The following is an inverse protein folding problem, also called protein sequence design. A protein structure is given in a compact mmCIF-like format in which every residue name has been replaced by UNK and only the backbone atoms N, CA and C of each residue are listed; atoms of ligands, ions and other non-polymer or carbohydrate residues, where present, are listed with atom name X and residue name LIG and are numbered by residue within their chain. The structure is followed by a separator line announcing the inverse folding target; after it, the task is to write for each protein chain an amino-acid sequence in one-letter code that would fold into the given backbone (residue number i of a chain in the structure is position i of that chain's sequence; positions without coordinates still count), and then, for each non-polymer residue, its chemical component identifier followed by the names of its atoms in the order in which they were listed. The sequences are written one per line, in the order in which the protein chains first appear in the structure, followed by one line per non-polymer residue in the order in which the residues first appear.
data_IF_948284219884
#
_entry.id   IF_948284219884
#
_cell.length_a   1.000
_cell.length_b   1.000
_cell.length_c   1.000
_cell.angle_alpha   90.00
_cell.angle_beta   90.00
_cell.angle_gamma   90.00
#
_symmetry.space_group_name_H-M   'P 1'
#
loop_
_entity.id
_entity.type
_entity.pdbx_description
1 polymer ?
#
# COMPACT_ATOMS: atom_id res chain seq x y z
N UNK A 1 -9.32 7.12 5.98
CA UNK A 1 -10.02 7.69 7.10
C UNK A 1 -11.21 6.93 6.92
N UNK A 2 -11.38 6.18 7.67
CA UNK A 2 -13.47 6.33 8.11
C UNK A 2 -14.35 7.18 7.72
N UNK A 3 -15.36 6.95 7.98
CA UNK A 3 -16.32 7.90 7.98
C UNK A 3 -17.13 7.66 9.71
N UNK A 4 -17.34 8.75 10.01
CA UNK A 4 -17.72 8.79 11.85
C UNK A 4 -19.20 9.05 12.17
N UNK A 5 -19.82 8.41 11.29
CA UNK A 5 -21.21 7.86 11.72
C UNK A 5 -21.80 6.80 10.78
N UNK A 6 -22.85 6.15 11.40
CA UNK A 6 -23.31 4.67 11.34
C UNK A 6 -23.76 5.12 9.74
N UNK A 7 -22.94 3.48 9.41
CA UNK A 7 -23.47 3.88 7.28
C UNK A 7 -23.47 2.65 7.04
N UNK A 8 -23.51 2.22 5.55
CA UNK A 8 -23.25 0.61 5.05
C UNK A 8 -21.66 0.36 5.28
N UNK A 9 -21.44 -0.87 5.28
CA UNK A 9 -19.43 -0.92 5.70
C UNK A 9 -19.06 -0.36 4.31
N UNK A 10 -19.99 -0.83 2.82
CA UNK A 10 -18.82 0.02 1.61
C UNK A 10 -18.43 1.43 1.82
N UNK A 11 -19.84 2.38 2.88
CA UNK A 11 -19.35 3.48 2.62
C UNK A 11 -18.34 3.75 3.55
N UNK A 12 -18.39 3.10 5.13
CA UNK A 12 -17.07 3.31 5.68
C UNK A 12 -16.14 3.53 5.25
N UNK A 13 -15.65 2.30 4.55
CA UNK A 13 -14.32 2.33 3.47
C UNK A 13 -14.10 3.52 2.34
N UNK A 14 -15.31 4.03 2.26
CA UNK A 14 -15.03 4.41 0.60
C UNK A 14 -13.77 5.85 0.34
N UNK A 15 -13.23 6.19 1.88
CA UNK A 15 -12.42 7.45 1.57
C UNK A 15 -10.93 6.28 1.11
N UNK A 16 -11.17 5.40 0.81
CA UNK A 16 -9.84 4.43 0.34
C UNK A 16 -9.65 4.53 -0.95
N UNK A 17 -8.84 4.99 -1.59
CA UNK A 17 -8.22 4.70 -3.12
C UNK A 17 -8.59 3.40 -3.35
N UNK A 18 -7.39 2.40 -2.65
CA UNK A 18 -7.46 0.99 -2.81
C UNK A 18 -8.50 0.00 -2.07
N UNK A 19 -9.58 0.78 -1.57
CA UNK A 19 -11.05 -0.04 -1.12
C UNK A 19 -11.46 0.25 -2.36
N UNK A 20 -11.81 1.37 -3.16
CA UNK A 20 -12.67 1.90 -4.11
C UNK A 20 -12.43 0.72 -5.34
N UNK A 21 -10.94 0.79 -5.59
CA UNK A 21 -10.75 0.41 -6.73
C UNK A 21 -10.90 -1.35 -6.37
N UNK A 22 -10.53 -1.62 -5.48
CA UNK A 22 -11.38 -3.39 -5.10
C UNK A 22 -12.74 -3.66 -5.43
N UNK A 23 -13.68 -2.85 -4.99
CA UNK A 23 -14.76 -2.52 -5.06
C UNK A 23 -15.28 -2.54 -6.21
N UNK A 24 -14.75 -1.76 -7.24
CA UNK A 24 -15.11 -1.45 -8.54
C UNK A 24 -14.53 -2.86 -9.18
N UNK A 25 -13.30 -3.46 -9.12
CA UNK A 25 -13.19 -4.85 -9.61
C UNK A 25 -13.93 -6.23 -9.12
N UNK A 26 -14.47 -6.46 -7.78
CA UNK A 26 -14.98 -7.16 -7.07
C UNK A 26 -16.46 -7.57 -7.78
N UNK A 27 -17.25 -6.01 -7.49
CA UNK A 27 -18.84 -5.92 -8.05
C UNK A 27 -18.36 -6.53 -9.62
N UNK A 28 -17.47 -6.39 -10.33
CA UNK A 28 -17.51 -6.80 -11.78
C UNK A 28 -17.44 -7.88 -12.27
N UNK A 29 -16.81 -8.79 -11.45
CA UNK A 29 -15.92 -10.12 -11.46
C UNK A 29 -16.73 -11.03 -10.67
N UNK A 30 -17.12 -10.63 -9.87
CA UNK A 30 -17.85 -11.67 -8.85
C UNK A 30 -19.36 -11.51 -8.38
N UNK A 31 -19.97 -13.14 -8.42
CA UNK A 31 -21.86 -12.89 -7.93
C UNK A 31 -21.53 -12.45 -6.50
N UNK A 32 -20.86 -12.39 -5.84
CA UNK A 32 -20.67 -11.64 -4.37
C UNK A 32 -19.78 -11.44 -3.69
N UNK A 33 -19.18 -11.00 -2.62
CA UNK A 33 -18.19 -9.95 -2.25
C UNK A 33 -18.89 -9.52 -1.11
N UNK A 34 -17.63 -9.64 0.18
CA UNK A 34 -17.91 -9.01 1.31
C UNK A 34 -16.68 -8.31 2.21
N UNK A 35 -16.57 -7.60 2.70
CA UNK A 35 -15.52 -6.89 4.18
C UNK A 35 -15.45 -7.71 5.07
N UNK A 36 -13.85 -7.61 4.98
CA UNK A 36 -12.96 -8.55 5.86
C UNK A 36 -12.61 -7.47 7.01
N UNK A 37 -13.50 -7.50 7.87
CA UNK A 37 -13.45 -6.54 9.57
C UNK A 37 -12.42 -6.80 10.48
N UNK A 38 -11.91 -5.76 11.00
CA UNK A 38 -10.72 -6.14 12.50
C UNK A 38 -12.07 -6.35 13.29
N UNK A 39 -13.38 -5.29 13.22
CA UNK A 39 -13.69 -5.58 14.37
C UNK A 39 -15.37 -6.92 13.99
N UNK A 40 -15.87 -6.67 13.24
CA UNK A 40 -17.08 -7.29 12.98
C UNK A 40 -16.76 -8.62 12.17
N UNK A 41 -15.18 -8.87 11.77
CA UNK A 41 -15.47 -10.27 10.92
C UNK A 41 -16.05 -10.42 9.39
N UNK A 42 -15.88 -11.11 8.97
CA UNK A 42 -16.97 -10.81 6.96
C UNK A 42 -18.09 -10.56 7.52
N UNK A 43 -18.30 -9.14 6.75
CA UNK A 43 -20.11 -8.53 6.96
C UNK A 43 -19.99 -8.48 5.45
N UNK A 44 -21.57 -8.31 5.05
CA UNK A 44 -22.01 -7.66 3.76
C UNK A 44 -21.34 -6.42 2.88
N UNK A 45 -21.48 -6.08 1.81
CA UNK A 45 -21.42 -4.47 2.03
C UNK A 45 -22.34 -3.90 2.19
N UNK A 46 -23.54 -4.13 2.40
CA UNK A 46 -25.01 -3.20 2.50
C UNK A 46 -25.34 -3.61 4.18
N UNK A 47 -24.48 -4.45 4.86
CA UNK A 47 -24.62 -4.29 6.60
C UNK A 47 -24.00 -2.97 7.01
N UNK A 48 -25.34 -2.64 7.72
CA UNK A 48 -25.44 -1.26 8.86
C UNK A 48 -24.08 -1.24 9.88
N UNK A 49 -23.07 -0.54 9.85
CA UNK A 49 -21.99 -0.81 11.32
C UNK A 49 -21.51 0.44 11.44
N UNK A 50 -21.36 0.61 12.89
CA UNK A 50 -21.10 2.20 13.27
C UNK A 50 -20.10 2.25 13.42
N UNK A 51 -19.35 3.43 13.25
CA UNK A 51 -17.57 3.67 12.91
C UNK A 51 -16.50 3.06 13.86
N UNK A 52 -15.24 2.52 13.47
CA UNK A 52 -14.81 1.81 14.53
C UNK A 52 -13.11 2.17 14.37
N UNK A 53 -12.19 2.79 15.12
CA UNK A 53 -10.93 2.68 15.26
C UNK A 53 -10.09 1.45 15.61
N UNK A 54 -10.01 0.53 15.20
CA UNK A 54 -9.45 -0.79 15.46
C UNK A 54 -8.36 -1.32 14.51
N UNK A 55 -7.55 -1.71 14.72
CA UNK A 55 -6.04 -1.78 14.01
C UNK A 55 -5.70 -2.75 14.65
N UNK A 56 -4.72 -4.03 13.69
CA UNK A 56 -3.78 -5.15 14.75
C UNK A 56 -2.58 -4.39 14.67
N UNK A 57 -1.88 -3.41 14.56
CA UNK A 57 -0.96 -3.01 14.98
C UNK A 57 -1.12 -1.45 15.03
N UNK A 58 -0.22 -1.07 16.41
CA UNK A 58 0.04 0.65 16.95
C UNK A 58 0.15 1.16 15.01
N UNK A 59 -0.51 2.11 15.20
CA UNK A 59 -0.24 2.70 14.28
C UNK A 59 1.58 3.16 14.61
N UNK A 60 1.97 3.70 13.46
CA UNK A 60 3.67 4.79 13.68
C UNK A 60 3.19 5.99 13.83
N UNK A 61 2.24 6.64 14.18
CA UNK A 61 1.53 8.09 15.01
C UNK A 61 1.11 7.61 16.10
N UNK A 62 1.06 6.72 16.94
CA UNK A 62 0.43 6.00 17.98
C UNK A 62 -1.63 6.12 17.84
N UNK A 63 -2.08 6.54 17.23
CA UNK A 63 -3.61 6.56 16.89
C UNK A 63 -3.84 5.42 16.52
N UNK A 64 -5.45 5.19 17.08
CA UNK A 64 -5.75 4.13 17.38
C UNK A 64 -5.51 2.54 18.23
N UNK A 65 -6.95 2.15 17.89
CA UNK A 65 -6.87 0.99 19.52
C UNK A 65 -6.43 0.20 18.99
N UNK A 66 -5.57 -0.51 19.26
CA UNK A 66 -4.75 -1.98 19.29
C UNK A 66 -5.89 -3.34 19.38
N UNK A 67 -6.30 -4.21 18.36
CA UNK A 67 -6.87 -5.49 19.01
C UNK A 67 -6.56 -5.73 20.11
N UNK A 68 -6.96 -6.36 21.27
CA UNK A 68 -6.77 -7.31 22.29
C UNK A 68 -6.24 -8.70 22.08
N UNK A 69 -5.51 -9.45 22.77
CA UNK A 69 -5.13 -10.69 22.18
C UNK A 69 -6.35 -11.78 21.96
N UNK A 70 -7.35 -11.16 23.21
CA UNK A 70 -8.25 -11.98 23.74
C UNK A 70 -9.75 -11.52 22.35
N UNK A 71 -9.98 -10.60 21.91
CA UNK A 71 -10.26 -10.40 20.73
C UNK A 71 -10.20 -10.47 19.71
N UNK A 72 -8.87 -10.64 19.44
CA UNK A 72 -8.22 -10.90 18.23
C UNK A 72 -8.49 -12.45 18.00
N UNK A 73 -8.54 -13.31 19.21
CA UNK A 73 -9.10 -14.94 19.18
C UNK A 73 -10.18 -15.72 18.65
N UNK A 74 -11.06 -14.40 19.45
CA UNK A 74 -12.31 -14.45 18.85
C UNK A 74 -12.78 -13.70 17.79
N UNK A 75 -12.17 -13.15 16.90
CA UNK A 75 -12.35 -12.82 15.54
C UNK A 75 -11.85 -14.13 14.98
N UNK A 76 -10.87 -14.22 15.10
CA UNK A 76 -10.15 -15.91 14.19
C UNK A 76 -11.26 -16.60 14.08
N UNK A 77 -11.54 -17.31 15.30
CA UNK A 77 -12.49 -18.55 15.58
C UNK A 77 -13.78 -17.92 14.31
N UNK A 78 -14.97 -16.97 14.79
CA UNK A 78 -15.68 -15.93 14.07
C UNK A 78 -15.50 -16.40 12.49
N UNK A 79 -13.96 -15.37 12.17
CA UNK A 79 -13.59 -15.79 10.81
C UNK A 79 -13.79 -17.18 10.10
N UNK A 80 -13.14 -17.90 10.99
CA UNK A 80 -12.81 -19.21 10.32
C UNK A 80 -14.32 -20.23 9.97
N UNK A 81 -15.15 -19.41 10.93
CA UNK A 81 -16.91 -20.46 10.99
C UNK A 81 -17.66 -19.70 9.92
N UNK A 82 -17.16 -18.19 9.56
CA UNK A 82 -17.87 -17.64 8.43
C UNK A 82 -17.38 -18.07 7.82
N UNK A 83 -15.92 -18.71 7.33
CA UNK A 83 -15.62 -18.58 5.84
C UNK A 83 -15.96 -20.00 5.40
N UNK A 84 -16.22 -21.04 6.70
CA UNK A 84 -16.34 -22.36 6.35
C UNK A 84 -17.63 -23.10 5.63
N UNK A 85 -18.71 -21.63 6.24
CA UNK A 85 -20.44 -21.30 5.34
C UNK A 85 -19.97 -21.06 4.04
N UNK A 86 -18.84 -20.36 3.79
CA UNK A 86 -18.92 -19.54 2.23
C UNK A 86 -18.44 -20.68 1.49
N UNK A 87 -17.50 -21.57 1.80
CA UNK A 87 -16.86 -22.73 1.27
C UNK A 87 -17.72 -24.05 0.96
N UNK A 88 -19.12 -24.49 1.66
CA UNK A 88 -19.68 -25.09 1.47
C UNK A 88 -20.59 -24.69 -0.30
N UNK A 89 -20.63 -23.70 -0.52
CA UNK A 89 -21.12 -23.38 -2.26
C UNK A 89 -20.68 -22.61 -2.69
N UNK A 90 -19.23 -22.09 -2.62
CA UNK A 90 -18.16 -20.99 -3.17
C UNK A 90 -16.82 -21.55 -3.50
N UNK A 91 -16.40 -21.11 -4.32
CA UNK A 91 -14.89 -20.65 -4.43
C UNK A 91 -14.61 -19.49 -3.32
N UNK A 92 -13.63 -19.26 -2.85
CA UNK A 92 -13.32 -18.39 -1.46
C UNK A 92 -12.25 -18.11 -2.09
N UNK A 93 -11.81 -16.22 -2.74
CA UNK A 93 -10.65 -15.58 -3.00
C UNK A 93 -10.50 -14.26 -1.83
N UNK A 94 -8.87 -14.34 -1.18
CA UNK A 94 -8.77 -13.09 -0.34
C UNK A 94 -8.16 -12.25 -0.64
N UNK A 95 -8.85 -10.87 -1.06
CA UNK A 95 -7.95 -9.70 -1.58
C UNK A 95 -8.04 -8.56 -0.21
N UNK A 96 -6.64 -9.29 0.63
CA UNK A 96 -6.51 -8.44 1.14
C UNK A 96 -5.27 -8.51 2.17
N UNK A 97 -4.70 -8.18 2.97
CA UNK A 97 -3.26 -7.85 3.28
C UNK A 97 -2.94 -9.07 4.59
N UNK A 98 -1.24 -8.76 4.45
CA UNK A 98 -0.95 -10.08 5.32
C UNK A 98 -1.27 -10.12 6.66
N UNK A 99 -1.86 -9.18 7.76
CA UNK A 99 -1.90 -8.92 8.79
C UNK A 99 -3.73 -9.75 8.85
N UNK A 100 -4.53 -9.61 8.00
CA UNK A 100 -5.77 -10.11 7.85
C UNK A 100 -6.01 -11.74 7.04
N UNK A 101 -5.09 -11.68 6.16
CA UNK A 101 -4.67 -13.37 6.10
C UNK A 101 -4.39 -14.38 7.49
N UNK A 102 -3.66 -13.50 8.23
CA UNK A 102 -3.12 -14.44 9.51
C UNK A 102 -4.57 -14.28 10.42
N UNK A 103 -5.63 -14.06 10.28
CA UNK A 103 -6.79 -14.52 10.77
C UNK A 103 -7.75 -16.04 10.74
N UNK A 104 -6.76 -16.70 9.12
CA UNK A 104 -7.62 -17.77 9.01
C UNK A 104 -6.38 -18.77 9.30
N UNK A 105 -6.61 -19.85 10.03
CA UNK A 105 -6.15 -20.56 10.10
C UNK A 105 -5.22 -22.11 8.99
N UNK A 106 -4.44 -22.70 9.20
CA UNK A 106 -3.85 -23.11 8.28
C UNK A 106 -4.52 -24.27 7.30
N UNK A 107 -5.80 -24.79 7.82
CA UNK A 107 -6.66 -25.97 7.08
C UNK A 107 -8.03 -24.67 6.36
N UNK A 108 -7.90 -23.71 6.78
CA UNK A 108 -9.14 -22.79 6.16
C UNK A 108 -8.27 -22.38 4.86
N UNK A 109 -6.92 -21.99 5.34
CA UNK A 109 -5.50 -21.13 4.02
C UNK A 109 -5.87 -22.07 2.94
N UNK A 110 -5.63 -23.56 3.27
CA UNK A 110 -5.52 -24.31 2.36
C UNK A 110 -6.92 -24.28 1.63
N UNK A 111 -8.02 -23.85 1.77
CA UNK A 111 -9.14 -24.14 0.90
C UNK A 111 -9.58 -22.88 0.70
N UNK A 112 -8.52 -21.69 0.50
CA UNK A 112 -8.79 -20.18 0.18
C UNK A 112 -7.68 -19.62 -0.58
N UNK A 113 -8.32 -18.99 -1.92
CA UNK A 113 -7.02 -18.29 -2.26
C UNK A 113 -6.56 -16.91 -2.22
N UNK A 114 -5.42 -16.68 -1.99
CA UNK A 114 -4.56 -15.58 -1.42
C UNK A 114 -4.15 -14.70 -2.68
N UNK A 115 -5.01 -13.53 -2.82
CA UNK A 115 -4.43 -12.85 -3.93
C UNK A 115 -3.87 -12.12 -3.19
N UNK A 116 -2.45 -11.60 -3.71
CA UNK A 116 -0.86 -11.16 -2.96
C UNK A 116 -1.43 -9.26 -3.76
N UNK A 117 -1.63 -8.53 -2.44
CA UNK A 117 -1.40 -7.28 -3.22
C UNK A 117 0.04 -6.78 -3.08
N UNK A 118 -0.51 -5.62 -3.76
CA UNK A 118 1.17 -5.25 -3.96
C UNK A 118 1.80 -4.18 -2.65
N UNK A 119 2.72 -4.14 -2.62
CA UNK A 119 3.44 -3.57 -1.26
C UNK A 119 3.23 -1.75 -0.77
N UNK A 120 2.93 -0.95 -1.63
CA UNK A 120 2.22 -0.02 -1.16
C UNK A 120 1.06 -0.06 -2.63
N UNK A 121 0.12 1.18 -1.86
CA UNK A 121 -1.67 1.22 -2.16
C UNK A 121 -1.26 2.00 -3.27
N UNK A 122 -0.38 3.05 -4.04
CA UNK A 122 -0.85 3.31 -5.77
C UNK A 122 -0.70 2.42 -6.17
N UNK A 123 0.57 1.28 -6.02
CA UNK A 123 0.52 0.19 -6.94
C UNK A 123 -0.92 -0.84 -6.89
N UNK A 124 -1.02 -1.32 -5.47
CA UNK A 124 -2.21 -1.92 -5.33
C UNK A 124 -3.91 -1.41 -6.22
N UNK A 125 -3.82 -0.24 -5.61
CA UNK A 125 -4.98 0.75 -6.69
C UNK A 125 -5.04 0.17 -8.39
N UNK A 126 -3.70 0.62 -8.89
CA UNK A 126 -3.50 0.53 -10.33
C UNK A 126 -3.42 -1.24 -10.55
N UNK A 127 -3.07 -2.18 -9.73
CA UNK A 127 -3.50 -3.65 -10.52
C UNK A 127 -4.62 -4.14 -10.60
N UNK A 128 -5.92 -3.03 -9.76
CA UNK A 128 -7.15 -3.56 -9.67
C UNK A 128 -7.81 -2.94 -10.73
N UNK A 129 -7.16 -1.74 -11.43
CA UNK A 129 -7.91 -1.07 -12.32
C UNK A 129 -7.46 -1.74 -13.81
N UNK A 130 -6.38 -2.15 -13.93
CA UNK A 130 -5.40 -2.34 -14.79
C UNK A 130 -6.17 -3.93 -14.79
N UNK A 131 -6.54 -5.03 -13.82
CA UNK A 131 -7.00 -6.23 -14.02
C UNK A 131 -8.52 -5.92 -14.43
N UNK A 132 -9.26 -4.83 -14.21
CA UNK A 132 -10.45 -4.62 -14.48
C UNK A 132 -10.42 -4.53 -16.35
N UNK A 133 -10.13 -3.42 -16.43
CA UNK A 133 -9.98 -3.77 -18.08
C UNK A 133 -9.63 -5.08 -19.04
N UNK A 134 -8.54 -5.52 -18.34
CA UNK A 134 -8.56 -6.41 -19.11
C UNK A 134 -9.57 -7.64 -18.77
N UNK A 135 -10.10 -7.83 -17.64
CA UNK A 135 -11.59 -8.35 -17.85
C UNK A 135 -12.81 -8.04 -18.27
N UNK A 136 -12.68 -6.69 -18.36
CA UNK A 136 -13.62 -5.98 -19.86
C UNK A 136 -13.25 -6.52 -21.25
N UNK A 137 -12.24 -6.64 -21.27
CA UNK A 137 -11.78 -6.96 -22.53
C UNK A 137 -11.75 -8.86 -23.24
N UNK A 138 -12.26 -9.10 -21.89
CA UNK A 138 -12.70 -10.77 -22.20
C UNK A 138 -11.84 -11.38 -21.24
N UNK A 139 -10.59 -11.16 -20.70
CA UNK A 139 -9.84 -11.80 -20.14
C UNK A 139 -10.05 -12.82 -18.82
N UNK A 140 -9.38 -13.92 -18.81
CA UNK A 140 -10.01 -14.75 -17.50
C UNK A 140 -10.10 -14.18 -16.11
N UNK A 141 -10.73 -14.51 -15.45
CA UNK A 141 -10.84 -14.25 -13.80
C UNK A 141 -9.27 -14.44 -13.00
N UNK A 142 -8.73 -16.18 -13.80
CA UNK A 142 -7.71 -16.58 -12.64
C UNK A 142 -6.56 -16.01 -13.62
N UNK A 143 -6.72 -15.23 -14.81
CA UNK A 143 -5.22 -14.22 -15.29
C UNK A 143 -5.70 -13.33 -14.86
N UNK A 144 -6.55 -12.44 -14.06
CA UNK A 144 -7.01 -11.39 -14.02
C UNK A 144 -6.20 -11.56 -12.34
N UNK A 145 -6.65 -12.38 -11.51
CA UNK A 145 -5.74 -12.62 -10.35
C UNK A 145 -4.71 -12.78 -9.85
N UNK A 146 -3.81 -13.11 -11.72
CA UNK A 146 -2.43 -13.65 -11.45
C UNK A 146 -1.82 -12.72 -11.54
N UNK A 147 -2.31 -11.40 -12.46
CA UNK A 147 -1.94 -9.90 -13.25
C UNK A 147 -2.13 -9.68 -11.81
N UNK A 148 -3.09 -8.97 -10.86
CA UNK A 148 -3.02 -8.14 -9.39
C UNK A 148 -1.70 -9.31 -8.27
N UNK A 149 -1.55 -9.88 -8.82
CA UNK A 149 0.07 -10.39 -7.69
C UNK A 149 1.03 -10.50 -8.01
N UNK A 150 1.06 -10.49 -9.48
CA UNK A 150 2.35 -10.81 -10.50
C UNK A 150 2.76 -9.06 -10.86
N UNK A 151 2.26 -8.17 -10.51
CA UNK A 151 2.74 -6.52 -11.61
C UNK A 151 3.77 -6.43 -10.10
N UNK A 152 4.59 -6.69 -10.62
CA UNK A 152 6.09 -5.75 -9.96
C UNK A 152 5.71 -3.79 -11.15
N UNK A 153 5.24 -3.43 -10.20
CA UNK A 153 5.22 -2.01 -10.97
C UNK A 153 7.19 -1.85 -11.13
N UNK A 154 6.85 -1.39 -12.60
CA UNK A 154 8.00 -1.21 -12.60
C UNK A 154 8.78 -0.38 -11.77
N UNK A 155 9.83 -0.08 -10.79
CA UNK A 155 10.20 0.87 -9.97
C UNK A 155 10.64 1.94 -10.69
N UNK A 156 9.54 2.83 -10.66
CA UNK A 156 9.92 4.60 -11.93
C UNK A 156 11.06 4.28 -12.11
N UNK A 157 11.05 3.99 -13.61
CA UNK A 157 12.88 3.81 -14.20
C UNK A 157 13.17 5.07 -13.39
N UNK A 158 13.97 5.27 -12.52
CA UNK A 158 14.57 6.53 -12.15
C UNK A 158 15.13 7.10 -13.37
N UNK A 159 14.66 7.83 -13.57
CA UNK A 159 14.93 8.63 -14.93
C UNK A 159 16.32 9.44 -14.44
N UNK A 160 17.40 8.99 -15.44
CA UNK A 160 18.92 9.75 -15.15
C UNK A 160 18.36 11.37 -14.97
N UNK A 161 19.35 11.75 -14.08
CA UNK A 161 18.90 13.49 -13.75
C UNK A 161 20.48 13.80 -13.43
N UNK A 162 20.14 15.16 -13.69
CA UNK A 162 21.41 16.17 -12.95
C UNK A 162 21.73 16.77 -11.75
N UNK A 163 22.81 16.00 -10.82
CA UNK A 163 22.72 16.38 -9.12
C UNK A 163 23.85 17.49 -9.54
N UNK A 164 23.27 18.50 -8.92
CA UNK A 164 24.72 19.13 -8.21
C UNK A 164 24.88 19.54 -7.43
N UNK A 165 25.92 19.74 -6.86
CA UNK A 165 26.67 20.11 -5.54
C UNK A 165 28.25 21.32 -5.82
N UNK A 166 27.91 22.02 -4.49
CA UNK A 166 28.89 23.46 -4.84
C UNK A 166 30.09 23.03 -5.19
N UNK A 167 30.78 22.02 -4.51
CA UNK A 167 32.41 21.57 -4.18
C UNK A 167 32.49 20.25 -5.48
N UNK A 168 31.41 19.94 -6.10
CA UNK A 168 31.91 18.63 -6.91
C UNK A 168 31.03 18.95 -8.48
N UNK A 169 31.49 18.72 -9.37
CA UNK A 169 31.13 18.27 -10.46
C UNK A 169 29.69 17.80 -10.65
N UNK A 170 29.31 18.77 -11.58
CA UNK A 170 27.62 18.02 -11.76
C UNK A 170 27.84 16.38 -11.99
N UNK A 171 26.75 15.66 -11.14
CA UNK A 171 27.04 14.12 -11.76
C UNK A 171 25.61 14.03 -12.20
N UNK A 172 25.43 13.38 -13.60
CA UNK A 172 24.39 12.89 -14.91
C UNK A 172 24.14 11.76 -14.48
N UNK A 173 23.02 11.28 -13.55
CA UNK A 173 22.56 9.74 -13.46
C UNK A 173 21.62 9.65 -12.25
N UNK A 174 21.61 7.99 -11.70
CA UNK A 174 20.25 7.89 -11.37
C UNK A 174 20.89 8.40 -9.84
N UNK A 175 20.23 8.26 -8.53
CA UNK A 175 20.27 8.85 -7.31
C UNK A 175 21.36 7.32 -6.72
N UNK A 176 21.04 6.10 -6.88
CA UNK A 176 21.41 5.15 -6.71
C UNK A 176 23.31 5.23 -7.43
N UNK A 177 23.82 5.49 -8.65
CA UNK A 177 24.49 5.53 -9.72
C UNK A 177 25.82 6.78 -8.56
N UNK A 178 25.17 7.60 -8.08
CA UNK A 178 25.55 8.68 -7.09
C UNK A 178 25.83 8.56 -5.93
N UNK A 179 25.15 7.79 -5.23
CA UNK A 179 25.82 7.12 -3.62
C UNK A 179 26.22 6.09 -4.08
N UNK A 180 26.59 5.23 -5.36
CA UNK A 180 28.13 4.62 -5.28
C UNK A 180 29.81 5.27 -5.57
N UNK A 181 29.40 6.49 -6.16
CA UNK A 181 30.69 7.52 -6.20
C UNK A 181 30.70 7.86 -5.05
N UNK A 182 29.42 8.56 -4.24
CA UNK A 182 29.86 9.23 -2.84
C UNK A 182 29.51 8.76 -1.69
N UNK A 183 29.97 7.39 -1.41
CA UNK A 183 29.81 6.35 -0.47
C UNK A 183 29.26 7.45 0.82
N UNK A 184 29.90 8.35 1.36
CA UNK A 184 28.69 9.09 2.38
C UNK A 184 27.23 9.56 2.26
N UNK A 185 26.77 9.52 0.93
CA UNK A 185 25.44 9.46 0.69
C UNK A 185 24.37 8.24 0.97
N UNK A 186 23.29 8.67 1.60
CA UNK A 186 22.32 7.76 1.85
C UNK A 186 21.37 7.23 0.92
N UNK A 187 21.19 6.86 -0.06
CA UNK A 187 20.34 6.16 -0.91
C UNK A 187 18.87 6.52 -0.97
N UNK A 188 18.18 5.99 -0.51
CA UNK A 188 16.73 6.58 0.23
C UNK A 188 16.64 7.93 -0.15
N UNK A 189 17.76 8.93 0.80
CA UNK A 189 17.25 10.20 0.78
C UNK A 189 17.78 11.04 -0.28
N UNK A 190 18.82 10.60 -1.30
CA UNK A 190 18.86 11.12 -2.37
C UNK A 190 18.34 10.42 -3.70
N UNK A 191 16.87 9.83 -3.47
CA UNK A 191 16.27 9.22 -4.63
C UNK A 191 15.33 10.31 -3.70
N UNK A 192 14.97 11.06 -2.82
CA UNK A 192 13.61 11.85 -2.92
C UNK A 192 14.50 12.83 -3.63
N UNK A 193 15.78 13.27 -3.27
CA UNK A 193 16.68 14.94 -3.37
C UNK A 193 16.11 14.52 -5.28
N UNK A 194 16.07 13.27 -5.69
CA UNK A 194 15.78 12.90 -7.22
C UNK A 194 14.25 13.21 -7.86
N UNK A 195 13.14 12.57 -6.65
CA UNK A 195 12.17 13.22 -6.74
C UNK A 195 11.78 14.11 -6.38
N UNK A 196 12.37 15.46 -6.21
CA UNK A 196 12.11 16.79 -5.64
C UNK A 196 11.42 16.75 -4.37
N UNK A 197 10.96 15.63 -3.65
CA UNK A 197 10.59 15.47 -2.10
C UNK A 197 11.60 15.73 -1.01
N UNK A 198 12.57 16.50 -1.46
CA UNK A 198 13.67 17.33 -0.06
C UNK A 198 14.66 17.64 -1.23
N UNK A 199 14.26 19.15 -0.42
CA UNK A 199 15.61 20.21 -1.34
C UNK A 199 16.92 19.83 -1.73
N UNK A 200 17.52 19.09 -0.86
CA UNK A 200 19.01 18.29 -0.97
C UNK A 200 19.36 17.57 0.14
N UNK A 201 20.28 16.76 -0.59
CA UNK A 201 20.97 15.67 0.42
C UNK A 201 22.36 15.65 0.46
N UNK A 202 23.27 16.26 1.85
CA UNK A 202 24.32 16.41 1.80
C UNK A 202 25.13 17.44 0.60
N UNK A 203 24.52 18.47 0.55
CA UNK A 203 24.80 19.47 -0.60
C UNK A 203 24.45 19.42 -1.88
N UNK A 204 23.94 17.99 -2.06
CA UNK A 204 23.39 17.64 -3.20
C UNK A 204 21.88 18.15 -3.60
N UNK A 205 21.54 18.71 -4.71
CA UNK A 205 20.18 18.53 -5.20
C UNK A 205 20.06 18.68 -6.89
N UNK A 206 18.88 18.73 -7.36
CA UNK A 206 18.68 18.13 -8.38
C UNK A 206 18.32 19.87 -9.57
N UNK A 207 18.28 20.82 -8.92
CA UNK A 207 18.74 22.08 -9.09
C UNK A 207 20.07 23.11 -8.91
N UNK A 208 20.34 22.89 -9.85
CA UNK A 208 21.79 24.13 -10.55
C UNK A 208 21.79 25.46 -9.83
N UNK A 209 20.96 26.57 -9.45
CA UNK A 209 20.46 27.31 -8.82
C UNK A 209 20.92 26.97 -7.40
N UNK A 210 19.61 26.29 -6.53
CA UNK A 210 19.75 25.72 -5.18
C UNK A 210 21.17 25.30 -4.99
N UNK A 211 21.85 24.72 -5.79
CA UNK A 211 23.25 23.95 -5.46
C UNK A 211 24.29 25.45 -5.03
N UNK A 212 24.19 26.47 -5.17
CA UNK A 212 24.68 27.65 -5.09
C UNK A 212 24.42 28.26 -3.99
N UNK A 213 23.18 28.21 -3.30
CA UNK A 213 22.85 28.38 -2.01
C UNK A 213 22.33 27.40 -0.81
N UNK A 214 23.38 26.33 -1.15
CA UNK A 214 23.26 25.25 0.65
C UNK A 214 24.53 25.25 0.65
N UNK A 215 24.54 25.21 2.22
CA UNK A 215 25.77 25.66 2.77
C UNK A 215 25.68 24.26 3.98
N UNK A 216 27.32 24.04 4.25
CA UNK A 216 27.51 23.46 5.68
C UNK A 216 27.61 24.25 6.60
N UNK A 217 26.83 23.95 7.88
CA UNK A 217 27.05 24.78 9.09
C UNK A 217 28.32 24.28 9.64
N UNK A 218 29.21 24.54 10.61
CA UNK A 218 29.90 24.07 11.67
C UNK A 218 28.79 23.26 12.49
N UNK A 219 29.55 21.93 12.90
CA UNK A 219 28.71 21.05 12.96
C UNK A 219 28.47 19.70 11.90
N UNK A 220 28.33 19.92 10.64
CA UNK A 220 28.51 19.48 9.71
C UNK A 220 26.38 19.19 9.01
N UNK A 221 25.86 20.33 9.34
CA UNK A 221 24.36 20.29 9.00
C UNK A 221 24.47 21.32 7.49
N UNK A 222 23.36 21.12 6.62
CA UNK A 222 23.26 21.33 5.75
C UNK A 222 22.39 22.48 5.83
N UNK A 223 22.22 23.62 5.08
CA UNK A 223 20.89 24.06 5.03
C UNK A 223 21.56 24.92 3.67
N UNK A 224 19.74 25.45 3.26
CA UNK A 224 19.85 26.04 1.44
C UNK A 224 19.80 27.99 2.49
N UNK A 225 20.62 29.23 1.64
CA UNK A 225 20.40 30.28 2.66
C UNK A 225 19.38 31.00 1.87
N UNK A 226 18.18 31.35 2.42
CA UNK A 226 16.84 32.12 1.87
C UNK A 226 17.65 33.29 1.33
#
# INVERSE_FOLDING_TARGET
MKLDYECEAQELYSKSYVFRAQVEFLSHTYDDWYILSAKYGIIKPTDIIEPYDLSFRVSRRGRGNVITPEDLNNLKVKVNTQTQTLLENSRVDIHASVPYWKLFNKDTQKQITKVKQQRNQPSTMHSYQEALELYKQGTTLDDCLTHISTIKQPKNPEVPKYFYHRNHQPFFGKAYDLCKEYLELDVGMTYRVSLGKNPHHKGWTIDESSSKTVFQLPGGSWRIKK
#
